data_IF_883163609003
#
_entry.id   IF_883163609003
#
_cell.length_a   1.000
_cell.length_b   1.000
_cell.length_c   1.000
_cell.angle_alpha   90.00
_cell.angle_beta   90.00
_cell.angle_gamma   90.00
#
_symmetry.space_group_name_H-M   'P 1'
#
loop_
_entity.id
_entity.type
_entity.pdbx_description
1 polymer ?
#
# COMPACT_ATOMS: atom_id res chain seq x y z
N UNK A 1 8.69 8.50 10.90
CA UNK A 1 8.51 8.44 10.00
C UNK A 1 8.39 6.57 9.68
N UNK A 2 9.28 5.76 10.57
CA UNK A 2 9.54 4.36 10.03
C UNK A 2 8.31 3.81 10.95
N UNK A 3 7.58 4.43 12.20
CA UNK A 3 6.63 4.00 13.02
C UNK A 3 5.46 3.86 12.02
N UNK A 4 4.86 4.69 11.23
CA UNK A 4 3.71 5.37 10.59
C UNK A 4 3.79 4.51 9.54
N UNK A 5 4.64 4.33 8.60
CA UNK A 5 4.91 3.66 7.41
C UNK A 5 4.15 2.05 7.37
N UNK A 6 4.12 1.19 8.44
CA UNK A 6 4.19 -0.15 8.75
C UNK A 6 2.48 -0.02 8.19
N UNK A 7 1.90 0.71 9.55
CA UNK A 7 0.44 1.51 9.95
C UNK A 7 -0.19 1.96 8.86
N UNK A 8 0.11 2.77 7.82
CA UNK A 8 -0.07 3.33 6.35
C UNK A 8 -0.27 2.14 5.66
N UNK A 9 0.71 1.38 5.61
CA UNK A 9 1.15 0.22 4.58
C UNK A 9 -0.61 -0.97 4.86
N UNK A 10 -0.88 -0.85 6.31
CA UNK A 10 -1.76 -1.79 6.68
C UNK A 10 -3.18 -1.46 6.16
N UNK A 11 -3.44 0.22 6.35
CA UNK A 11 -4.61 0.68 5.93
C UNK A 11 -4.83 0.78 4.62
N UNK A 12 -3.79 1.13 3.70
CA UNK A 12 -3.68 0.58 2.39
C UNK A 12 -3.96 -0.98 1.65
N UNK A 13 -3.51 -1.83 2.33
CA UNK A 13 -4.09 -3.77 2.24
C UNK A 13 -5.65 -3.52 2.64
N UNK A 14 -6.24 -2.99 3.48
CA UNK A 14 -7.53 -3.26 3.69
C UNK A 14 -8.11 -2.32 3.16
N UNK A 15 -7.70 -0.89 2.33
CA UNK A 15 -8.59 -0.54 1.56
C UNK A 15 -8.60 -1.30 -0.07
N UNK A 16 -7.45 -1.78 -0.30
CA UNK A 16 -7.00 -2.36 -1.40
C UNK A 16 -8.20 -3.87 -1.61
N UNK A 17 -8.09 -4.73 -0.49
CA UNK A 17 -8.77 -5.84 -0.66
C UNK A 17 -10.73 -5.74 -0.24
N UNK A 18 -10.74 -4.30 -0.01
CA UNK A 18 -12.59 -3.80 0.11
C UNK A 18 -12.70 -3.57 -1.11
N UNK A 19 -12.02 -2.41 -2.54
CA UNK A 19 -12.08 -2.30 -3.55
C UNK A 19 -11.94 -3.56 -4.50
N UNK A 20 -10.91 -4.54 -3.91
CA UNK A 20 -11.50 -5.99 -4.91
C UNK A 20 -12.43 -6.56 -4.52
N UNK A 21 -13.07 -6.73 -3.39
CA UNK A 21 -14.40 -7.48 -3.50
C UNK A 21 -15.18 -7.01 -3.97
N UNK A 22 -15.01 -5.28 -4.01
CA UNK A 22 -16.32 -4.56 -4.73
C UNK A 22 -16.51 -5.05 -6.58
N UNK A 23 -14.80 -4.98 -7.45
CA UNK A 23 -14.78 -4.67 -8.29
C UNK A 23 -14.79 -6.55 -8.56
N UNK A 24 -15.00 -7.60 -7.31
CA UNK A 24 -15.31 -9.02 -7.73
C UNK A 24 -16.51 -8.94 -7.68
N UNK A 25 -17.34 -8.23 -8.08
CA UNK A 25 -18.90 -8.13 -7.90
C UNK A 25 -19.38 -8.40 -9.08
N UNK A 26 -19.67 -9.70 -9.93
CA UNK A 26 -20.20 -9.32 -11.62
C UNK A 26 -21.56 -8.50 -11.39
N UNK A 27 -22.38 -8.12 -10.32
CA UNK A 27 -23.52 -7.40 -10.38
C UNK A 27 -22.81 -6.03 -10.73
N UNK A 28 -22.04 -5.33 -10.35
CA UNK A 28 -21.51 -4.24 -10.21
C UNK A 28 -21.06 -3.15 -11.26
N UNK A 29 -20.31 -4.10 -11.98
CA UNK A 29 -20.09 -3.09 -13.55
C UNK A 29 -21.74 -3.09 -14.07
N UNK A 30 -22.45 -4.12 -14.38
CA UNK A 30 -23.77 -4.18 -15.04
C UNK A 30 -24.17 -2.60 -14.27
N UNK A 31 -24.48 -2.95 -13.19
CA UNK A 31 -26.01 -1.55 -12.27
C UNK A 31 -24.71 -0.41 -12.14
N UNK A 32 -23.52 -0.16 -12.25
CA UNK A 32 -22.69 1.05 -11.87
C UNK A 32 -21.35 0.91 -12.81
N UNK A 33 -21.79 1.03 -14.01
CA UNK A 33 -20.33 0.79 -14.77
C UNK A 33 -19.41 1.85 -14.61
N UNK A 34 -19.77 3.56 -14.40
CA UNK A 34 -18.81 4.42 -13.89
C UNK A 34 -18.12 4.33 -12.68
N UNK A 35 -19.28 3.93 -11.61
CA UNK A 35 -18.39 3.18 -10.04
C UNK A 35 -17.40 2.20 -10.62
N UNK A 36 -17.20 1.51 -11.63
CA UNK A 36 -16.69 -0.09 -11.49
C UNK A 36 -14.99 0.94 -12.20
N UNK A 37 -15.25 1.61 -13.14
CA UNK A 37 -14.56 2.19 -13.66
C UNK A 37 -13.32 3.10 -12.86
N UNK A 38 -14.22 3.66 -11.70
CA UNK A 38 -13.70 5.00 -10.65
C UNK A 38 -13.00 3.77 -9.59
N UNK A 39 -13.28 2.77 -9.06
CA UNK A 39 -12.78 1.56 -8.39
C UNK A 39 -11.67 1.04 -8.16
N UNK A 40 -11.29 0.47 -10.18
CA UNK A 40 -10.83 0.00 -10.66
C UNK A 40 -9.17 1.21 -10.53
N UNK A 41 -9.31 2.53 -11.32
CA UNK A 41 -8.34 3.40 -11.42
C UNK A 41 -8.23 3.84 -9.67
N UNK A 42 -9.43 3.89 -8.51
CA UNK A 42 -8.18 3.61 -7.32
C UNK A 42 -7.71 2.67 -6.36
N UNK A 43 -8.48 1.20 -6.96
CA UNK A 43 -7.53 0.46 -6.99
C UNK A 43 -5.50 0.27 -7.05
N UNK A 44 -5.49 0.24 -9.17
CA UNK A 44 -3.94 0.99 -9.36
C UNK A 44 -3.20 1.63 -8.87
N UNK A 45 -4.08 3.29 -7.89
CA UNK A 45 -3.91 3.92 -7.76
C UNK A 45 -3.03 3.72 -6.05
N UNK A 46 -3.65 3.17 -5.08
CA UNK A 46 -3.57 2.69 -4.05
C UNK A 46 -2.50 1.31 -3.86
N UNK A 47 -2.49 0.84 -4.92
CA UNK A 47 -1.69 -0.40 -4.86
C UNK A 47 0.03 0.31 -5.68
N UNK A 48 0.08 1.39 -6.42
CA UNK A 48 1.12 1.94 -6.61
C UNK A 48 1.82 2.10 -5.72
N UNK A 49 0.76 3.23 -4.27
CA UNK A 49 1.08 3.88 -3.02
C UNK A 49 1.32 3.07 -2.36
N UNK A 50 1.17 1.64 -1.93
CA UNK A 50 1.52 0.78 -1.29
C UNK A 50 2.97 0.13 -1.54
N UNK A 51 3.15 0.12 -2.93
CA UNK A 51 4.77 -0.60 -3.31
C UNK A 51 5.30 0.49 -2.72
N UNK A 52 5.34 1.80 -3.33
CA UNK A 52 6.33 3.08 -2.81
C UNK A 52 6.21 3.31 -0.91
N UNK A 53 5.27 3.02 -0.52
CA UNK A 53 5.63 2.75 0.87
C UNK A 53 6.32 1.92 1.81
N UNK A 54 6.14 0.39 0.66
CA UNK A 54 6.96 -0.56 1.36
C UNK A 54 8.15 -0.54 1.02
N UNK A 55 9.15 0.36 -0.12
CA UNK A 55 9.93 0.61 -0.87
C UNK A 55 10.81 1.51 0.18
N UNK A 56 10.27 2.67 0.47
CA UNK A 56 10.45 3.34 1.22
C UNK A 56 10.62 2.92 3.08
N UNK A 57 9.92 2.00 2.92
CA UNK A 57 10.02 1.61 4.86
C UNK A 57 11.08 0.82 4.77
N UNK A 58 11.74 -0.28 3.49
CA UNK A 58 12.84 -1.13 3.31
C UNK A 58 13.89 0.21 2.98
N UNK A 59 13.98 1.22 2.56
CA UNK A 59 15.17 1.91 2.21
C UNK A 59 15.60 2.94 3.98
N UNK A 60 14.66 3.02 4.84
CA UNK A 60 14.77 3.48 6.17
C UNK A 60 15.49 2.60 6.88
N UNK A 61 14.98 0.78 6.85
CA UNK A 61 14.99 0.37 7.21
C UNK A 61 16.87 -0.12 7.34
N UNK A 62 17.53 -0.50 6.06
CA UNK A 62 18.87 -0.32 5.31
C UNK A 62 19.63 0.77 5.88
N UNK A 63 19.14 1.97 6.07
CA UNK A 63 19.94 3.21 6.79
C UNK A 63 19.70 3.13 8.33
N UNK A 64 18.73 2.35 9.03
CA UNK A 64 19.04 2.09 9.82
C UNK A 64 19.85 0.78 10.33
N UNK A 65 20.05 -0.20 9.53
CA UNK A 65 21.22 -1.33 9.95
C UNK A 65 22.70 -0.71 9.80
N UNK A 66 22.74 0.11 8.90
CA UNK A 66 23.74 1.00 8.16
C UNK A 66 24.16 1.66 9.58
N UNK A 67 23.52 2.61 10.21
CA UNK A 67 23.86 3.06 11.64
C UNK A 67 24.39 2.42 12.66
N UNK A 68 23.70 1.36 13.09
CA UNK A 68 23.65 0.37 14.14
C UNK A 68 24.68 -0.24 13.71
N UNK A 69 25.66 -0.65 12.74
CA UNK A 69 26.80 -1.81 12.53
C UNK A 69 27.61 -0.86 13.00
N UNK A 70 27.72 0.78 12.15
CA UNK A 70 29.05 1.69 12.34
C UNK A 70 28.91 1.82 13.70
N UNK A 71 27.54 1.82 15.05
CA UNK A 71 27.63 2.35 16.55
C UNK A 71 28.49 0.73 17.20
N UNK A 72 28.07 -0.71 16.43
CA UNK A 72 28.78 -1.54 17.60
C UNK A 72 29.87 -1.79 17.32
N UNK A 73 31.08 -1.28 15.94
CA UNK A 73 31.96 -1.37 15.74
C UNK A 73 32.31 -0.60 16.11
N UNK A 74 32.62 0.65 16.78
CA UNK A 74 33.35 1.75 17.89
C UNK A 74 33.27 0.83 19.20
#
# INVERSE_FOLDING_TARGET
>A
ALENLPKKIEELNLKIKKIESQLANQNYFVSDPEGFKNAALELEKLTKEKVLSEEEWLKLELRREEVEGIKKDN
#
